data_IF_735851602776
#
_entry.id   IF_735851602776
#
_cell.length_a   1.000
_cell.length_b   1.000
_cell.length_c   1.000
_cell.angle_alpha   90.00
_cell.angle_beta   90.00
_cell.angle_gamma   90.00
#
_symmetry.space_group_name_H-M   'P 1'
#
loop_
_entity.id
_entity.type
_entity.pdbx_description
1 polymer ?
#
# COMPACT_ATOMS: atom_id res chain seq x y z
N UNK A 1 7.80 5.79 -17.75
CA UNK A 1 9.10 4.38 -16.73
C UNK A 1 8.74 4.22 -17.82
N UNK A 2 10.09 3.41 -17.75
CA UNK A 2 10.24 2.05 -18.79
C UNK A 2 10.20 0.46 -18.19
N UNK A 3 10.02 -0.11 -19.12
CA UNK A 3 9.75 -1.55 -18.73
C UNK A 3 11.48 -2.52 -18.02
N UNK A 4 12.40 -1.87 -18.29
CA UNK A 4 13.72 -2.11 -18.10
C UNK A 4 14.35 -1.44 -16.44
N UNK A 5 13.63 -1.38 -15.55
CA UNK A 5 14.23 -0.91 -14.48
C UNK A 5 13.22 -1.17 -13.49
N UNK A 6 13.47 -1.28 -12.27
CA UNK A 6 12.55 -1.08 -11.41
C UNK A 6 11.16 -0.47 -11.38
N UNK A 7 10.11 -0.78 -10.84
CA UNK A 7 8.45 -0.02 -11.06
C UNK A 7 8.68 1.35 -10.02
N UNK A 8 9.79 1.18 -9.26
CA UNK A 8 9.51 2.02 -8.25
C UNK A 8 9.72 3.46 -8.24
N UNK A 9 8.47 4.36 -8.35
CA UNK A 9 8.33 5.99 -8.68
C UNK A 9 9.46 6.74 -7.63
N UNK A 10 8.78 6.79 -6.25
CA UNK A 10 9.59 6.91 -4.69
C UNK A 10 9.15 6.61 -3.55
N UNK A 11 10.03 7.28 -2.85
CA UNK A 11 9.59 6.94 -1.56
C UNK A 11 8.98 8.06 -0.43
N UNK A 12 8.26 7.47 0.14
CA UNK A 12 7.12 8.36 0.74
C UNK A 12 7.44 8.17 2.08
N UNK A 13 8.45 9.32 2.62
CA UNK A 13 8.99 8.77 4.32
C UNK A 13 8.19 9.75 5.29
N UNK A 14 7.47 9.08 6.45
CA UNK A 14 7.06 10.32 7.13
C UNK A 14 7.24 9.76 8.72
N UNK A 15 7.85 11.13 9.40
CA UNK A 15 8.14 10.99 10.88
C UNK A 15 7.37 11.78 11.65
N UNK A 16 7.31 11.56 13.23
CA UNK A 16 6.53 11.75 14.00
C UNK A 16 7.39 11.69 15.64
N UNK A 17 7.02 12.14 16.61
CA UNK A 17 7.31 11.65 18.15
C UNK A 17 7.18 10.08 18.46
N UNK A 18 6.01 9.63 18.32
CA UNK A 18 5.43 8.27 18.32
C UNK A 18 4.92 7.64 16.76
N UNK A 19 4.41 6.40 17.36
CA UNK A 19 3.99 5.58 16.33
C UNK A 19 2.81 5.80 15.55
N UNK A 20 1.95 6.35 16.64
CA UNK A 20 0.36 6.46 16.45
C UNK A 20 0.63 7.93 15.81
N UNK A 21 1.20 9.10 16.00
CA UNK A 21 1.36 10.02 14.98
C UNK A 21 1.99 9.57 13.63
N UNK A 22 2.91 9.20 13.65
CA UNK A 22 3.45 8.93 11.94
C UNK A 22 2.85 7.92 11.81
N UNK A 23 1.46 7.31 11.90
CA UNK A 23 0.68 6.60 11.02
C UNK A 23 -0.41 7.63 10.63
N UNK A 24 -1.33 8.51 11.59
CA UNK A 24 -1.89 9.57 11.37
C UNK A 24 -1.37 10.29 10.05
N UNK A 25 -0.22 11.01 10.30
CA UNK A 25 0.52 11.43 9.06
C UNK A 25 0.63 10.98 7.65
N UNK A 26 0.93 9.48 8.27
CA UNK A 26 0.63 8.62 6.35
C UNK A 26 -0.30 8.60 5.88
N UNK A 27 -1.64 8.41 7.02
CA UNK A 27 -3.02 8.07 6.33
C UNK A 27 -3.22 9.75 5.49
N UNK A 28 -2.98 11.00 6.27
CA UNK A 28 -3.06 12.34 5.37
C UNK A 28 -1.84 12.23 4.59
N UNK A 29 -0.54 11.69 4.01
CA UNK A 29 0.19 12.02 2.91
C UNK A 29 0.02 11.15 2.43
N UNK A 30 -1.13 9.79 2.44
CA UNK A 30 -1.33 9.06 1.42
C UNK A 30 -2.49 9.65 0.53
N UNK A 31 -3.87 10.02 1.79
CA UNK A 31 -5.24 10.65 1.06
C UNK A 31 -4.33 11.96 0.04
N UNK A 32 -3.39 13.40 0.47
CA UNK A 32 -3.13 13.91 -0.45
C UNK A 32 -2.30 13.72 -1.56
N UNK A 33 -1.64 12.36 -1.77
CA UNK A 33 -0.80 11.77 -2.40
C UNK A 33 -1.50 11.58 -4.08
N UNK A 34 -0.83 12.47 -5.55
CA UNK A 34 -1.58 12.24 -6.38
C UNK A 34 -0.59 11.64 -7.40
N UNK A 35 -1.00 10.62 -8.00
CA UNK A 35 -0.22 9.90 -9.06
C UNK A 35 -1.26 9.78 -10.16
N UNK A 36 -0.92 10.11 -11.45
CA UNK A 36 -2.16 9.64 -12.22
C UNK A 36 -0.94 9.18 -13.76
N UNK A 37 -1.94 8.78 -14.22
CA UNK A 37 -1.26 7.68 -15.23
C UNK A 37 -0.17 6.28 -15.45
N UNK A 38 -1.00 5.73 -14.57
CA UNK A 38 0.03 4.40 -13.79
C UNK A 38 -1.07 3.95 -12.20
N UNK A 39 -1.05 2.73 -12.99
CA UNK A 39 -1.46 1.59 -11.33
C UNK A 39 0.03 1.83 -10.11
N UNK A 40 -1.13 2.41 -9.01
CA UNK A 40 -0.33 2.65 -8.01
C UNK A 40 -0.57 1.50 -6.76
N UNK A 41 0.24 1.07 -5.97
CA UNK A 41 -0.10 0.11 -4.36
C UNK A 41 -0.95 1.25 -3.15
N UNK A 42 -1.07 2.72 -3.84
CA UNK A 42 -1.67 3.40 -2.47
C UNK A 42 -2.50 3.26 -2.07
N UNK A 43 -3.51 2.37 -3.00
CA UNK A 43 -4.94 2.51 -2.08
C UNK A 43 -4.58 0.62 -1.07
N UNK A 44 -3.96 0.08 -1.37
CA UNK A 44 -3.58 -1.25 -0.47
C UNK A 44 -2.61 -0.89 1.07
N UNK A 45 -1.30 0.30 0.34
CA UNK A 45 -1.44 1.11 1.65
C UNK A 45 -2.34 1.69 2.49
N UNK A 46 -3.43 2.27 2.00
CA UNK A 46 -4.10 2.68 3.03
C UNK A 46 -4.85 1.83 3.53
N UNK A 47 -5.81 1.14 3.06
CA UNK A 47 -6.32 -0.31 3.72
C UNK A 47 -5.11 -0.78 5.07
N UNK A 48 -4.07 -1.27 4.57
CA UNK A 48 -3.12 -1.46 5.43
C UNK A 48 -2.32 -0.22 6.84
N UNK A 49 -2.68 0.82 6.78
CA UNK A 49 -2.90 1.47 7.90
C UNK A 49 -3.70 1.71 8.35
N UNK A 50 -4.78 1.07 8.30
CA UNK A 50 -6.38 1.92 8.50
C UNK A 50 -6.48 0.59 9.64
N UNK A 51 -5.69 -0.86 9.11
CA UNK A 51 -5.86 -2.06 9.90
C UNK A 51 -5.55 -1.96 11.42
N UNK A 52 -6.07 -2.40 12.41
CA UNK A 52 -5.71 -2.12 13.92
C UNK A 52 -4.65 -3.03 14.19
N UNK A 53 -3.92 -4.13 13.40
CA UNK A 53 -3.31 -5.27 13.39
C UNK A 53 -1.75 -4.49 12.85
N UNK A 54 -1.81 -3.04 11.75
CA UNK A 54 -0.67 -2.82 11.34
C UNK A 54 -0.11 -1.58 12.55
N UNK A 55 -1.73 -0.66 12.49
CA UNK A 55 -1.63 0.43 13.56
C UNK A 55 -1.43 0.20 15.03
N UNK A 56 -1.64 -0.40 15.83
CA UNK A 56 -1.74 -1.06 17.45
C UNK A 56 -0.56 -2.07 17.52
N UNK A 57 0.16 -2.60 16.83
CA UNK A 57 1.49 -3.10 17.04
C UNK A 57 2.55 -3.40 15.37
N UNK A 58 3.49 -3.90 16.21
CA UNK A 58 4.46 -4.22 15.16
C UNK A 58 4.29 -5.31 14.33
N UNK A 59 3.81 -5.51 13.49
CA UNK A 59 3.49 -7.20 12.54
C UNK A 59 4.77 -7.87 12.62
N UNK A 60 4.40 -9.35 12.08
CA UNK A 60 5.34 -10.21 12.37
C UNK A 60 5.76 -9.97 10.24
N UNK A 61 6.87 -10.61 9.82
CA UNK A 61 7.40 -10.47 8.67
C UNK A 61 6.45 -11.43 7.64
N UNK A 62 5.83 -11.86 8.04
CA UNK A 62 4.65 -12.91 7.44
C UNK A 62 3.09 -12.30 7.29
N UNK A 63 3.04 -11.25 7.97
CA UNK A 63 1.32 -11.01 8.47
C UNK A 63 0.66 -10.19 7.10
N UNK A 64 1.65 -9.51 6.43
CA UNK A 64 1.21 -9.24 5.02
C UNK A 64 0.80 -10.39 4.32
N UNK A 65 1.55 -11.34 4.00
CA UNK A 65 0.67 -12.94 3.31
C UNK A 65 -0.40 -13.49 3.99
N UNK A 66 -0.31 -13.18 5.37
CA UNK A 66 -1.01 -14.13 6.29
C UNK A 66 -2.14 -13.07 6.24
N UNK A 67 -2.42 -12.02 6.55
CA UNK A 67 -3.65 -11.18 6.52
C UNK A 67 -4.04 -10.03 5.37
N UNK A 68 -3.37 -9.52 4.78
CA UNK A 68 -3.53 -8.50 3.56
C UNK A 68 -4.10 -8.91 2.43
N UNK A 69 -2.82 -9.57 1.77
CA UNK A 69 -2.39 -9.91 0.33
C UNK A 69 -4.11 -10.93 0.05
N UNK A 70 -4.58 -11.77 1.09
CA UNK A 70 -6.04 -12.58 0.32
C UNK A 70 -7.03 -12.13 0.31
N UNK A 71 -7.32 -10.92 0.50
CA UNK A 71 -8.06 -9.81 0.13
C UNK A 71 -7.76 -9.29 -0.78
N UNK A 72 -6.81 -9.36 -1.74
CA UNK A 72 -6.29 -8.62 -3.31
C UNK A 72 -5.84 -9.99 -3.94
N UNK A 73 -5.71 -11.16 -3.61
CA UNK A 73 -5.87 -12.12 -4.17
C UNK A 73 -6.64 -12.61 -5.63
N UNK A 74 -8.43 -12.02 -5.12
CA UNK A 74 -9.61 -12.32 -5.93
C UNK A 74 -9.59 -10.96 -6.72
N UNK A 75 -8.96 -10.00 -6.57
CA UNK A 75 -8.99 -8.66 -7.22
C UNK A 75 -8.06 -8.64 -8.51
N UNK A 76 -7.03 -9.54 -8.64
CA UNK A 76 -6.72 -9.54 -9.87
C UNK A 76 -7.29 -11.07 -10.84
N UNK A 77 -8.02 -11.70 -10.87
CA UNK A 77 -8.63 -13.00 -11.44
C UNK A 77 -9.45 -11.66 -12.42
N UNK A 78 -9.92 -10.60 -11.73
CA UNK A 78 -11.27 -10.34 -12.54
C UNK A 78 -10.35 -9.40 -13.20
N UNK A 79 -9.82 -8.87 -13.82
CA UNK A 79 -8.74 -7.84 -14.77
C UNK A 79 -8.19 -7.90 -15.69
N UNK A 80 -8.07 -9.77 -16.00
CA UNK A 80 -7.41 -10.36 -17.31
C UNK A 80 -8.67 -9.91 -18.29
N UNK A 81 -8.04 -8.85 -19.36
CA UNK A 81 -8.81 -9.08 -20.63
C UNK A 81 -8.89 -10.13 -20.85
N UNK A 82 -9.56 -10.61 -21.81
CA UNK A 82 -9.85 -11.57 -22.81
C UNK A 82 -8.58 -11.55 -24.00
N UNK A 83 -8.02 -12.30 -24.05
CA UNK A 83 -7.42 -12.38 -25.23
C UNK A 83 -7.83 -11.90 -26.58
N UNK A 84 -7.06 -11.01 -27.65
CA UNK A 84 -8.02 -10.65 -28.48
C UNK A 84 -7.43 -11.57 -29.97
#
# INVERSE_FOLDING_TARGET
>A
VTADFDPMLAKLVVTAPDREQAIARSRRALAELQITGVATPCAMYRDVLAMEEFAGHIPSTRWLEDTVLPAYENTQAASTPAPV
#
